data_IF_913920454582
#
_entry.id   IF_913920454582
#
_cell.length_a   1.000
_cell.length_b   1.000
_cell.length_c   1.000
_cell.angle_alpha   90.00
_cell.angle_beta   90.00
_cell.angle_gamma   90.00
#
_symmetry.space_group_name_H-M   'P 1'
#
loop_
_entity.id
_entity.type
_entity.pdbx_description
1 polymer ?
#
# COMPACT_ATOMS: atom_id res chain seq x y z
N UNK A 1 1.37 17.08 32.67
CA UNK A 1 1.00 16.43 31.72
C UNK A 1 2.07 16.06 30.36
N UNK A 2 2.59 17.51 30.25
CA UNK A 2 3.62 17.33 28.99
C UNK A 2 5.05 16.66 29.37
N UNK A 3 5.48 16.61 30.62
CA UNK A 3 6.65 15.77 31.11
C UNK A 3 7.07 14.28 31.21
N UNK A 4 5.17 13.45 31.06
CA UNK A 4 5.18 12.26 30.71
C UNK A 4 5.44 11.61 29.59
N UNK A 5 5.07 12.45 28.46
CA UNK A 5 5.19 12.04 26.75
C UNK A 5 6.88 12.41 26.10
N UNK A 6 7.93 13.11 26.49
CA UNK A 6 9.34 13.39 26.61
C UNK A 6 9.53 12.20 27.19
N UNK A 7 9.29 11.51 28.23
CA UNK A 7 9.65 10.03 28.52
C UNK A 7 9.62 8.95 27.97
N UNK A 8 8.65 8.57 27.03
CA UNK A 8 8.18 7.49 26.56
C UNK A 8 9.00 7.68 24.86
N UNK A 9 9.57 8.07 24.03
CA UNK A 9 10.35 8.01 23.28
C UNK A 9 11.48 7.87 23.52
N UNK A 10 12.32 8.58 24.59
CA UNK A 10 13.52 8.83 25.12
C UNK A 10 13.71 7.36 25.24
N UNK A 11 12.53 6.56 26.48
CA UNK A 11 12.58 5.41 26.91
C UNK A 11 12.81 4.19 25.54
N UNK A 12 12.25 4.48 24.92
CA UNK A 12 11.85 3.66 23.66
C UNK A 12 13.49 3.32 22.84
N UNK A 13 13.45 4.56 22.59
CA UNK A 13 14.90 5.20 21.91
C UNK A 13 16.54 4.25 22.87
N UNK A 14 16.09 4.49 24.43
CA UNK A 14 17.21 3.64 24.92
C UNK A 14 17.10 1.80 25.30
N UNK A 15 15.96 1.97 24.88
CA UNK A 15 15.62 0.31 25.27
C UNK A 15 16.05 -0.44 23.74
N UNK A 16 15.75 0.22 22.53
CA UNK A 16 16.43 -0.07 21.55
C UNK A 16 17.75 -0.26 21.30
N UNK A 17 18.46 0.97 21.88
CA UNK A 17 20.08 1.54 22.01
C UNK A 17 20.81 0.00 22.93
N UNK A 18 19.47 -0.26 23.84
CA UNK A 18 20.47 -1.43 24.90
C UNK A 18 20.66 -2.56 23.90
N UNK A 19 19.59 -3.32 23.63
CA UNK A 19 19.18 -4.49 22.74
C UNK A 19 20.26 -4.12 21.42
N UNK A 20 20.28 -2.95 20.97
CA UNK A 20 21.06 -2.78 20.14
C UNK A 20 23.01 -2.76 20.41
N UNK A 21 23.39 -2.92 20.79
CA UNK A 21 24.99 -3.05 21.64
C UNK A 21 25.59 -4.54 21.52
N UNK A 22 24.37 -5.79 21.77
CA UNK A 22 24.71 -6.60 22.30
C UNK A 22 25.45 -7.84 20.72
N UNK A 23 25.52 -7.38 19.81
CA UNK A 23 25.74 -8.67 18.45
C UNK A 23 26.44 -7.95 17.51
N UNK A 24 28.00 -7.66 17.87
CA UNK A 24 28.60 -6.97 16.65
C UNK A 24 29.41 -7.83 15.67
N UNK A 25 29.29 -9.06 15.68
CA UNK A 25 29.87 -10.00 15.01
C UNK A 25 28.85 -10.45 13.61
N UNK A 26 27.70 -10.78 13.91
CA UNK A 26 27.07 -10.53 12.56
C UNK A 26 26.35 -9.84 12.08
N UNK A 27 27.01 -8.76 12.56
CA UNK A 27 25.80 -6.87 12.01
C UNK A 27 27.09 -6.97 10.60
N UNK A 28 28.78 -6.95 10.31
CA UNK A 28 29.42 -6.85 9.22
C UNK A 28 28.66 -7.72 8.36
N UNK A 29 28.72 -8.80 8.49
CA UNK A 29 28.18 -9.48 7.28
C UNK A 29 27.24 -9.59 6.84
N UNK A 30 25.73 -9.60 7.82
CA UNK A 30 24.46 -8.95 6.97
C UNK A 30 24.45 -7.50 6.76
N UNK A 31 25.74 -6.59 6.66
CA UNK A 31 25.45 -4.79 6.18
C UNK A 31 26.24 -5.34 5.27
N UNK A 32 27.03 -5.84 4.42
CA UNK A 32 27.19 -5.57 3.33
C UNK A 32 26.53 -6.30 2.77
N UNK A 33 25.59 -7.82 3.26
CA UNK A 33 24.76 -8.37 2.01
C UNK A 33 23.62 -7.74 2.03
N UNK A 34 23.30 -6.91 2.98
CA UNK A 34 22.19 -5.62 3.15
C UNK A 34 22.30 -4.66 2.10
N UNK A 35 23.44 -4.27 1.96
CA UNK A 35 24.19 -2.95 1.18
C UNK A 35 24.06 -3.55 -0.57
N UNK A 36 24.16 -4.52 -0.93
CA UNK A 36 24.36 -5.04 -2.33
C UNK A 36 22.96 -5.45 -2.28
N UNK A 37 21.95 -5.87 -1.69
CA UNK A 37 20.71 -5.85 -2.21
C UNK A 37 20.29 -4.57 -2.26
N UNK A 38 20.36 -3.29 -1.65
CA UNK A 38 19.55 -2.00 -2.16
C UNK A 38 20.45 -1.37 -2.88
N UNK A 39 21.95 -1.76 -3.23
CA UNK A 39 22.59 -1.12 -4.59
C UNK A 39 21.43 -1.91 -5.77
N UNK A 40 21.73 -3.24 -5.76
CA UNK A 40 20.46 -3.79 -6.54
C UNK A 40 19.14 -3.69 -6.37
N UNK A 41 18.18 -3.41 -5.49
CA UNK A 41 16.94 -2.65 -5.75
C UNK A 41 16.79 -1.55 -6.25
N UNK A 42 18.10 -0.12 -5.77
CA UNK A 42 17.66 0.82 -6.27
C UNK A 42 18.21 1.24 -8.21
N UNK A 43 19.30 0.49 -8.44
CA UNK A 43 19.42 0.32 -10.03
C UNK A 43 17.97 -0.88 -10.78
N UNK A 44 17.55 -1.63 -10.45
CA UNK A 44 15.97 -2.24 -10.60
C UNK A 44 15.40 -1.57 -10.95
N UNK A 45 14.94 -0.11 -9.10
CA UNK A 45 13.68 0.68 -9.38
C UNK A 45 13.80 1.70 -10.61
N UNK A 46 15.34 1.97 -10.77
CA UNK A 46 15.61 3.11 -12.02
C UNK A 46 15.56 2.28 -12.87
N UNK A 47 15.32 1.24 -13.50
CA UNK A 47 15.38 0.65 -15.02
C UNK A 47 13.89 0.58 -15.47
N UNK A 48 12.82 -0.11 -14.14
CA UNK A 48 11.30 -0.04 -14.65
C UNK A 48 10.65 1.40 -13.45
N UNK A 49 11.33 2.29 -13.33
CA UNK A 49 10.79 3.66 -12.71
C UNK A 49 9.28 4.01 -13.40
N UNK A 50 8.06 3.89 -12.43
CA UNK A 50 6.89 3.47 -12.86
C UNK A 50 6.12 5.37 -13.02
N UNK A 51 5.75 5.38 -14.01
CA UNK A 51 4.47 6.05 -14.42
C UNK A 51 3.09 6.20 -14.07
N UNK A 52 3.37 7.30 -13.05
CA UNK A 52 1.79 7.47 -12.29
C UNK A 52 0.80 8.30 -13.71
N UNK A 53 -0.87 7.96 -14.17
CA UNK A 53 -1.46 8.99 -14.51
C UNK A 53 -2.15 9.12 -13.85
N UNK A 54 -3.26 10.42 -13.95
CA UNK A 54 -3.82 10.80 -13.41
C UNK A 54 -5.82 10.23 -13.73
N UNK A 55 -6.57 10.25 -13.16
CA UNK A 55 -7.63 9.65 -13.53
C UNK A 55 -9.05 10.20 -12.85
N UNK A 56 -10.13 10.92 -13.68
CA UNK A 56 -11.32 11.41 -13.35
C UNK A 56 -12.18 10.08 -13.22
N UNK A 57 -12.88 10.22 -12.37
CA UNK A 57 -14.40 9.74 -11.24
C UNK A 57 -15.35 10.86 -12.25
N UNK A 58 -16.05 10.27 -12.83
CA UNK A 58 -17.41 10.64 -13.55
C UNK A 58 -18.68 9.58 -13.24
N UNK A 59 -20.25 10.34 -13.14
CA UNK A 59 -21.06 9.72 -12.86
C UNK A 59 -21.57 8.88 -11.90
N UNK A 60 -20.70 9.23 -11.01
CA UNK A 60 -20.91 8.92 -9.31
C UNK A 60 -21.72 10.52 -8.58
N UNK A 61 -22.56 9.25 -8.43
CA UNK A 61 -23.75 10.25 -7.12
C UNK A 61 -23.64 9.21 -5.72
N UNK A 62 -23.05 10.24 -4.39
CA UNK A 62 -23.33 9.68 -3.52
C UNK A 62 -24.84 9.32 -2.94
N UNK A 63 -24.38 8.07 -2.42
CA UNK A 63 -25.66 6.87 -2.30
C UNK A 63 -25.48 5.69 -3.50
N UNK A 64 -25.13 6.37 -4.17
CA UNK A 64 -25.34 4.73 -5.50
C UNK A 64 -24.02 4.30 -5.08
N UNK A 65 -23.51 2.89 -5.41
CA UNK A 65 -23.01 2.28 -5.59
C UNK A 65 -21.88 2.17 -6.53
N UNK A 66 -20.42 2.19 -6.04
CA UNK A 66 -19.06 3.07 -6.88
C UNK A 66 -19.21 2.42 -8.28
N UNK A 67 -19.64 0.78 -7.93
CA UNK A 67 -19.72 0.07 -9.38
C UNK A 67 -20.23 1.18 -10.34
N UNK A 68 -20.84 1.83 -10.59
CA UNK A 68 -21.74 2.85 -11.64
C UNK A 68 -20.79 4.28 -12.20
N UNK A 69 -19.89 3.92 -11.04
CA UNK A 69 -19.00 5.41 -11.55
C UNK A 69 -17.96 4.83 -12.58
N UNK A 70 -17.44 5.61 -13.89
CA UNK A 70 -16.59 5.48 -15.03
C UNK A 70 -15.30 5.94 -14.23
N UNK A 71 -14.58 5.21 -14.74
CA UNK A 71 -13.30 6.05 -14.23
C UNK A 71 -12.24 5.97 -15.59
N UNK A 72 -11.62 6.98 -15.89
CA UNK A 72 -11.56 7.47 -17.24
C UNK A 72 -9.94 7.83 -16.74
N UNK A 73 -8.62 7.48 -17.42
CA UNK A 73 -7.48 8.30 -17.82
C UNK A 73 -8.02 9.94 -17.96
N UNK A 74 -7.08 10.62 -17.41
CA UNK A 74 -7.51 12.03 -18.06
C UNK A 74 -6.15 12.32 -18.90
N UNK A 75 -6.93 12.79 -20.46
CA UNK A 75 -5.75 13.53 -21.25
C UNK A 75 -5.70 14.94 -21.54
N UNK A 76 -5.18 15.21 -21.70
CA UNK A 76 -4.42 16.53 -22.33
C UNK A 76 -4.68 17.20 -24.03
N UNK A 77 -4.89 17.67 -24.24
CA UNK A 77 -5.28 18.65 -25.76
C UNK A 77 -4.27 19.35 -26.16
N UNK A 78 -2.83 19.27 -27.00
CA UNK A 78 -2.01 19.77 -26.94
C UNK A 78 -2.93 20.86 -28.40
N UNK A 79 -2.65 22.09 -28.74
CA UNK A 79 -3.13 23.17 -29.98
C UNK A 79 -2.01 23.49 -30.47
N UNK A 80 -2.47 23.92 -32.11
CA UNK A 80 -2.03 24.12 -32.83
C UNK A 80 -0.22 24.98 -32.75
N UNK A 81 -0.57 25.84 -31.52
CA UNK A 81 0.31 26.71 -30.55
C UNK A 81 1.26 25.76 -29.62
N UNK A 82 1.07 24.90 -29.45
CA UNK A 82 2.00 24.00 -28.16
C UNK A 82 1.15 24.46 -27.22
N UNK A 83 -0.01 24.52 -26.73
CA UNK A 83 -0.38 25.50 -25.69
C UNK A 83 -1.33 24.13 -25.05
N UNK A 84 -1.47 23.84 -23.30
CA UNK A 84 -2.09 22.43 -23.42
C UNK A 84 -3.01 23.01 -22.81
N UNK A 85 -4.39 22.76 -23.12
CA UNK A 85 -5.78 22.84 -22.90
C UNK A 85 -5.95 21.87 -21.63
N UNK A 86 -7.13 22.76 -20.51
CA UNK A 86 -7.25 22.10 -19.30
C UNK A 86 -8.36 20.89 -19.84
N UNK A 87 -8.67 19.70 -19.66
CA UNK A 87 -8.83 18.11 -19.80
C UNK A 87 -10.34 18.89 -19.25
N UNK A 88 -10.74 19.38 -18.21
CA UNK A 88 -12.10 19.92 -18.16
C UNK A 88 -12.93 20.50 -19.32
N UNK A 89 -12.38 21.46 -20.12
CA UNK A 89 -12.84 22.22 -20.91
C UNK A 89 -12.55 21.23 -22.19
N UNK A 90 -11.84 20.71 -22.90
CA UNK A 90 -12.29 19.91 -24.21
C UNK A 90 -13.44 19.10 -23.93
N UNK A 91 -13.68 18.70 -25.29
CA UNK A 91 -15.16 18.20 -25.85
C UNK A 91 -14.54 16.93 -26.65
N UNK A 92 -15.02 16.08 -26.73
CA UNK A 92 -15.14 14.48 -27.21
C UNK A 92 -14.54 14.84 -28.64
N UNK A 93 -15.19 15.24 -29.23
CA UNK A 93 -15.23 15.34 -30.83
C UNK A 93 -13.52 16.14 -30.84
N UNK A 94 -13.13 17.07 -29.92
CA UNK A 94 -11.68 17.73 -30.33
C UNK A 94 -10.66 16.86 -29.67
N UNK A 95 -10.75 15.63 -28.68
CA UNK A 95 -9.89 14.73 -28.47
C UNK A 95 -9.82 13.55 -29.73
N UNK A 96 -10.87 13.68 -30.49
CA UNK A 96 -10.78 12.56 -31.41
C UNK A 96 -10.12 12.88 -32.77
N UNK A 97 -9.71 14.59 -32.71
CA UNK A 97 -9.62 15.31 -34.04
C UNK A 97 -7.19 15.74 -34.02
N UNK A 98 -7.63 15.93 -32.32
CA UNK A 98 -6.61 16.53 -31.96
C UNK A 98 -5.05 16.01 -31.46
N UNK A 99 -3.73 16.52 -31.18
CA UNK A 99 -2.78 15.65 -30.46
C UNK A 99 -3.27 15.61 -28.79
N UNK A 100 -3.77 14.73 -28.78
CA UNK A 100 -4.15 13.68 -27.65
C UNK A 100 -3.00 13.36 -26.78
N UNK A 101 -2.55 13.38 -25.31
CA UNK A 101 -1.22 13.37 -24.54
C UNK A 101 -1.93 13.03 -23.00
N UNK A 102 -1.17 12.03 -22.27
CA UNK A 102 -1.34 11.88 -21.08
C UNK A 102 -0.31 12.12 -20.24
N UNK A 103 -0.78 13.31 -19.38
CA UNK A 103 0.58 13.48 -18.15
C UNK A 103 1.18 12.41 -17.16
N UNK A 104 2.20 11.69 -17.52
CA UNK A 104 2.37 11.10 -16.23
C UNK A 104 3.60 11.80 -15.21
N UNK A 105 3.76 11.25 -13.97
CA UNK A 105 4.53 11.08 -13.14
C UNK A 105 5.34 10.55 -12.70
N UNK A 106 6.80 10.31 -12.69
CA UNK A 106 7.90 9.30 -12.13
C UNK A 106 7.61 9.09 -10.86
N UNK A 107 7.47 7.88 -10.57
CA UNK A 107 7.53 7.59 -9.05
C UNK A 107 8.93 7.94 -8.38
N UNK A 108 9.90 8.36 -9.20
CA UNK A 108 10.99 8.38 -8.47
C UNK A 108 10.82 9.42 -8.31
N UNK A 109 10.46 10.64 -8.74
CA UNK A 109 9.83 12.03 -8.72
C UNK A 109 8.93 12.15 -7.60
N UNK A 110 8.25 11.12 -7.21
CA UNK A 110 6.90 11.44 -6.39
C UNK A 110 7.69 11.15 -4.77
N UNK A 111 8.40 10.17 -5.03
CA UNK A 111 9.53 10.00 -3.86
C UNK A 111 10.92 10.15 -3.58
N UNK A 112 11.47 11.37 -4.16
CA UNK A 112 12.81 11.60 -4.70
C UNK A 112 13.70 11.36 -3.09
N UNK A 113 13.03 12.15 -2.20
CA UNK A 113 13.79 12.48 -0.69
C UNK A 113 14.22 10.93 -0.53
N UNK A 114 13.45 9.74 -0.72
CA UNK A 114 13.99 8.67 -0.24
C UNK A 114 14.68 8.21 -0.92
N UNK A 115 14.55 8.04 -2.34
CA UNK A 115 15.71 7.85 -3.07
C UNK A 115 17.66 8.40 -3.02
N UNK A 116 16.79 9.69 -2.91
CA UNK A 116 18.31 10.56 -2.56
C UNK A 116 18.53 10.04 -1.18
N UNK A 117 18.00 9.80 -0.37
CA UNK A 117 18.80 9.47 0.59
C UNK A 117 19.12 7.97 1.04
N UNK A 118 18.23 6.90 0.33
CA UNK A 118 19.08 5.60 0.17
C UNK A 118 20.18 5.37 -0.75
N UNK A 119 20.37 6.40 -1.69
CA UNK A 119 21.74 6.72 -2.50
C UNK A 119 22.93 6.98 -1.81
N UNK A 120 22.48 8.14 -1.06
CA UNK A 120 23.10 8.96 -0.37
C UNK A 120 23.95 8.01 0.62
N UNK A 121 23.46 6.97 1.47
CA UNK A 121 23.66 6.09 2.98
C UNK A 121 24.00 5.26 2.10
N UNK A 122 24.17 4.37 1.16
CA UNK A 122 24.75 3.25 0.29
C UNK A 122 25.50 3.26 -0.53
N UNK A 123 25.61 4.35 -1.55
CA UNK A 123 26.03 4.27 -2.71
C UNK A 123 27.36 5.13 -2.46
N UNK A 124 27.24 6.64 -1.90
CA UNK A 124 28.74 7.17 -1.31
C UNK A 124 30.01 6.31 -0.53
N UNK A 125 30.56 6.49 -1.08
CA UNK A 125 32.02 5.59 -0.30
C UNK A 125 32.02 6.45 1.01
N UNK A 126 32.44 7.69 0.56
CA UNK A 126 32.66 8.71 1.86
C UNK A 126 31.85 9.05 2.79
N UNK A 127 32.14 7.92 3.82
CA UNK A 127 31.59 7.95 5.58
C UNK A 127 31.66 9.88 6.24
N UNK A 128 30.98 10.33 5.24
CA UNK A 128 30.34 11.63 5.87
C UNK A 128 28.64 11.41 5.97
N UNK A 129 28.64 11.04 7.26
CA UNK A 129 27.32 10.78 8.00
C UNK A 129 26.58 12.02 8.02
N UNK A 130 26.65 13.16 7.23
CA UNK A 130 26.09 14.81 7.52
C UNK A 130 24.81 14.28 7.23
N UNK A 131 23.98 13.69 8.49
CA UNK A 131 22.83 14.05 8.98
C UNK A 131 22.03 13.68 7.40
N UNK A 132 21.04 12.51 7.09
CA UNK A 132 19.42 12.66 6.42
C UNK A 132 19.38 13.46 8.29
N UNK A 133 18.40 14.50 7.97
CA UNK A 133 17.76 15.27 8.86
C UNK A 133 16.86 14.96 9.10
N UNK A 134 16.27 13.64 8.64
CA UNK A 134 15.00 13.16 9.14
C UNK A 134 15.19 11.77 9.96
N UNK A 135 14.87 12.27 11.09
CA UNK A 135 15.07 11.06 12.00
C UNK A 135 14.14 9.65 11.14
N UNK A 136 13.15 10.46 11.27
CA UNK A 136 11.99 9.28 10.72
C UNK A 136 12.36 8.89 9.63
N UNK A 137 12.34 8.88 8.61
CA UNK A 137 13.16 8.59 7.25
C UNK A 137 14.22 7.77 7.39
N UNK A 138 15.04 7.74 8.19
CA UNK A 138 16.13 7.64 8.71
C UNK A 138 16.27 5.66 8.96
N UNK A 139 15.48 5.95 10.45
CA UNK A 139 14.43 4.77 11.17
C UNK A 139 13.99 4.12 10.07
N UNK A 140 13.41 4.70 9.17
CA UNK A 140 12.21 3.32 8.24
C UNK A 140 13.29 3.12 7.51
N UNK A 141 14.19 3.72 6.83
CA UNK A 141 15.67 2.73 6.07
C UNK A 141 15.96 2.01 7.14
N UNK A 142 16.71 1.94 8.16
CA UNK A 142 16.75 1.28 9.48
C UNK A 142 15.94 0.08 9.44
N UNK A 143 14.75 0.18 9.77
CA UNK A 143 13.82 -1.34 9.75
C UNK A 143 13.89 -1.82 8.31
N UNK A 144 13.77 -1.20 7.17
CA UNK A 144 13.61 -2.19 6.28
C UNK A 144 15.16 -2.79 6.03
N UNK A 145 16.04 -2.37 5.95
CA UNK A 145 17.12 -3.37 5.94
C UNK A 145 17.19 -4.38 7.27
N UNK A 146 17.01 -4.07 8.10
CA UNK A 146 17.32 -4.92 9.39
C UNK A 146 15.73 -6.06 9.44
N UNK A 147 14.92 -5.80 9.26
CA UNK A 147 13.49 -6.48 9.31
C UNK A 147 13.44 -7.63 7.57
N UNK A 148 13.40 -6.65 6.76
CA UNK A 148 13.18 -7.71 5.27
C UNK A 148 14.57 -8.26 5.04
N UNK A 149 15.62 -7.11 4.90
CA UNK A 149 17.04 -7.58 3.83
C UNK A 149 17.48 -8.95 4.84
N UNK A 150 17.39 -8.74 5.98
CA UNK A 150 18.45 -9.37 6.79
C UNK A 150 17.85 -11.09 6.53
N UNK A 151 16.63 -10.83 6.27
CA UNK A 151 15.87 -12.49 5.96
C UNK A 151 15.20 -12.42 5.06
N UNK A 152 15.85 -11.71 3.73
CA UNK A 152 15.41 -11.69 2.46
C UNK A 152 14.83 -13.51 2.09
N UNK A 153 16.09 -14.11 2.04
CA UNK A 153 16.08 -15.36 1.62
C UNK A 153 14.91 -16.19 2.15
N UNK A 154 14.66 -16.47 3.34
CA UNK A 154 13.81 -17.31 3.99
C UNK A 154 12.53 -16.50 3.83
N UNK A 155 12.30 -15.12 3.55
CA UNK A 155 10.93 -14.46 3.01
C UNK A 155 10.84 -14.94 1.84
N UNK A 156 11.43 -14.95 0.98
CA UNK A 156 11.31 -15.74 -0.89
C UNK A 156 11.41 -16.88 -0.78
N UNK A 157 11.35 -17.79 0.50
CA UNK A 157 10.99 -19.32 0.20
C UNK A 157 10.25 -19.37 0.81
N UNK A 158 9.31 -18.77 2.19
CA UNK A 158 8.21 -18.96 2.17
C UNK A 158 6.93 -18.33 1.20
N UNK A 159 7.40 -17.14 0.63
CA UNK A 159 6.32 -16.75 -0.26
C UNK A 159 6.46 -17.50 -1.61
N UNK A 160 7.37 -18.38 -2.03
CA UNK A 160 7.17 -18.99 -3.40
C UNK A 160 6.06 -20.09 -3.27
N UNK A 161 5.58 -20.26 -2.20
CA UNK A 161 4.73 -20.96 -2.62
C UNK A 161 2.94 -20.89 -2.67
N UNK A 162 3.28 -18.70 -3.18
CA UNK A 162 2.58 -18.41 -3.87
C UNK A 162 1.85 -18.39 -5.17
N UNK A 163 3.30 -19.10 -5.38
CA UNK A 163 3.21 -19.00 -7.14
C UNK A 163 2.66 -20.40 -7.57
N UNK A 164 2.92 -21.17 -6.61
CA UNK A 164 2.06 -22.45 -6.88
C UNK A 164 0.49 -23.00 -6.24
N UNK A 165 0.16 -22.02 -5.77
CA UNK A 165 -1.23 -22.21 -5.15
C UNK A 165 -1.90 -21.28 -5.73
N UNK A 166 -3.07 -21.70 -6.05
CA UNK A 166 -4.50 -20.85 -6.50
C UNK A 166 -5.88 -20.63 -5.15
N UNK A 167 -5.30 -21.02 -4.39
CA UNK A 167 -5.76 -20.35 -2.70
C UNK A 167 -5.74 -19.66 -2.41
N UNK A 168 -6.41 -18.67 -2.71
CA UNK A 168 -6.78 -17.04 -2.36
C UNK A 168 -6.22 -16.74 -0.87
N UNK A 169 -6.96 -17.64 -0.40
CA UNK A 169 -6.73 -17.19 1.04
C UNK A 169 -4.87 -17.80 1.87
N UNK A 170 -4.43 -18.42 1.32
CA UNK A 170 -3.23 -19.00 1.42
C UNK A 170 -2.14 -17.26 1.04
N UNK A 171 -2.39 -17.43 -0.30
CA UNK A 171 -1.95 -16.23 -1.06
C UNK A 171 -2.06 -14.71 -0.03
N UNK A 172 -3.16 -14.61 0.32
CA UNK A 172 -3.33 -13.33 1.33
C UNK A 172 -2.46 -13.62 2.63
N UNK A 173 -2.73 -14.87 3.12
CA UNK A 173 -1.58 -15.28 4.66
C UNK A 173 -0.51 -14.94 4.15
N UNK A 174 0.32 -15.64 3.51
CA UNK A 174 1.90 -15.51 2.84
C UNK A 174 2.01 -14.19 2.43
N UNK A 175 1.33 -13.49 2.07
CA UNK A 175 1.82 -12.10 1.28
C UNK A 175 1.65 -11.04 2.55
N UNK A 176 0.96 -11.33 3.23
CA UNK A 176 0.44 -10.34 5.02
C UNK A 176 1.68 -10.72 5.64
N UNK A 177 1.86 -11.81 6.16
CA UNK A 177 2.92 -12.25 7.12
C UNK A 177 4.13 -12.40 6.86
N UNK A 178 4.70 -12.49 5.04
CA UNK A 178 6.08 -13.07 4.37
C UNK A 178 6.71 -11.46 3.94
N UNK A 179 5.72 -10.76 3.17
CA UNK A 179 5.99 -9.36 2.48
C UNK A 179 5.72 -8.48 3.68
N UNK A 180 4.77 -8.14 3.61
CA UNK A 180 3.95 -6.77 3.69
C UNK A 180 4.10 -6.77 5.33
N UNK A 181 3.61 -6.93 6.19
CA UNK A 181 4.66 -7.30 7.82
C UNK A 181 5.97 -6.50 8.04
N UNK A 182 6.89 -7.23 7.30
CA UNK A 182 8.18 -7.55 6.93
C UNK A 182 8.99 -6.13 6.82
N UNK A 183 7.82 -5.61 5.77
CA UNK A 183 8.13 -3.98 5.11
C UNK A 183 7.57 -3.12 5.71
N UNK A 184 7.32 -3.07 7.08
CA UNK A 184 6.33 -2.48 8.00
C UNK A 184 7.31 -1.73 9.19
N UNK A 185 8.28 -0.25 8.95
CA UNK A 185 9.30 0.33 9.67
C UNK A 185 8.77 0.54 10.52
N UNK A 186 7.51 0.82 11.35
CA UNK A 186 7.32 1.80 12.58
C UNK A 186 7.22 0.55 13.73
N UNK A 187 7.58 0.18 14.49
CA UNK A 187 7.35 -0.51 15.85
C UNK A 187 7.67 -2.01 15.74
N UNK A 188 8.50 -2.68 16.49
CA UNK A 188 8.25 -4.40 16.59
C UNK A 188 7.00 -5.10 16.85
N UNK A 189 6.33 -5.56 16.02
CA UNK A 189 4.97 -6.14 16.30
C UNK A 189 3.91 -5.70 15.49
N UNK A 190 3.98 -4.78 14.52
CA UNK A 190 3.15 -3.89 13.88
C UNK A 190 2.96 -5.03 12.63
N UNK A 191 2.29 -5.71 12.41
CA UNK A 191 1.56 -6.90 11.63
C UNK A 191 0.54 -6.33 10.81
N UNK A 192 0.06 -6.60 9.16
CA UNK A 192 -0.68 -6.60 9.10
C UNK A 192 -1.98 -7.59 9.23
N UNK A 193 -3.36 -7.25 9.22
CA UNK A 193 -4.33 -8.13 9.58
C UNK A 193 -5.17 -8.22 8.87
N UNK A 194 -5.33 -9.50 8.25
CA UNK A 194 -6.56 -9.94 7.22
C UNK A 194 -7.71 -9.65 8.08
N UNK A 195 -8.83 -8.96 7.15
CA UNK A 195 -10.19 -8.82 7.61
C UNK A 195 -11.05 -10.03 7.85
N UNK A 196 -11.94 -9.98 8.82
CA UNK A 196 -11.93 -11.28 9.44
C UNK A 196 -13.51 -11.82 8.79
N UNK A 197 -13.40 -10.98 7.91
CA UNK A 197 -15.07 -11.19 6.92
C UNK A 197 -15.43 -12.41 6.39
N UNK A 198 -14.53 -13.17 5.85
CA UNK A 198 -14.29 -13.80 4.12
C UNK A 198 -14.24 -15.05 4.34
N UNK A 199 -13.22 -15.84 5.07
CA UNK A 199 -13.01 -17.35 4.96
C UNK A 199 -12.75 -18.15 6.27
N UNK A 200 -12.39 -19.26 6.78
CA UNK A 200 -12.15 -19.84 7.69
C UNK A 200 -10.63 -19.41 8.03
N UNK A 201 -10.54 -19.34 8.64
CA UNK A 201 -9.05 -18.27 9.49
C UNK A 201 -7.93 -19.37 9.69
N UNK A 202 -6.88 -19.41 8.79
CA UNK A 202 -5.42 -19.76 9.65
C UNK A 202 -5.00 -19.22 10.78
N UNK A 203 -4.80 -20.27 11.67
CA UNK A 203 -4.26 -20.23 13.75
C UNK A 203 -2.78 -19.62 13.18
N UNK A 204 -2.36 -20.78 12.45
CA UNK A 204 -0.46 -19.85 11.78
C UNK A 204 -0.63 -19.91 10.72
N UNK A 205 0.58 -19.51 10.05
CA UNK A 205 0.98 -19.28 8.94
C UNK A 205 1.28 -20.74 8.39
N UNK A 206 0.36 -20.88 7.23
CA UNK A 206 0.56 -22.06 6.29
C UNK A 206 1.85 -22.41 5.02
N UNK A 207 2.94 -21.71 5.62
CA UNK A 207 4.14 -21.46 4.83
C UNK A 207 4.94 -23.11 4.78
N UNK A 208 5.33 -23.20 3.86
CA UNK A 208 6.03 -24.33 3.38
C UNK A 208 7.19 -24.57 4.66
N UNK A 209 8.30 -23.36 5.17
CA UNK A 209 9.06 -23.57 6.10
C UNK A 209 8.23 -23.97 7.97
N UNK A 210 7.20 -23.43 7.84
CA UNK A 210 6.62 -24.24 8.87
C UNK A 210 7.11 -22.98 9.80
N UNK A 211 6.76 -21.69 9.47
CA UNK A 211 7.36 -20.86 10.49
C UNK A 211 6.84 -20.58 11.81
N UNK A 212 5.30 -21.09 11.92
CA UNK A 212 4.73 -20.84 13.20
C UNK A 212 4.26 -19.32 13.63
N UNK A 213 4.36 -18.15 12.65
CA UNK A 213 3.75 -17.29 12.31
C UNK A 213 2.52 -17.35 13.50
N UNK A 214 1.78 -16.49 14.11
CA UNK A 214 0.71 -16.05 14.30
C UNK A 214 -0.01 -15.01 13.27
N UNK A 215 -1.24 -15.85 12.80
CA UNK A 215 -2.02 -14.42 11.96
C UNK A 215 -3.12 -13.93 12.57
N UNK A 216 -2.96 -12.22 12.47
CA UNK A 216 -3.36 -11.40 12.92
C UNK A 216 -4.96 -11.34 11.80
N UNK A 217 -6.43 -11.19 12.40
CA UNK A 217 -7.37 -10.68 12.26
C UNK A 217 -8.08 -9.52 12.56
N UNK A 218 -8.51 -8.77 12.00
CA UNK A 218 -9.34 -7.31 12.51
C UNK A 218 -10.40 -7.07 11.63
N UNK A 219 -11.79 -6.66 12.46
CA UNK A 219 -12.65 -5.89 11.22
C UNK A 219 -11.91 -4.34 10.68
N UNK A 220 -11.91 -4.18 9.98
CA UNK A 220 -11.21 -3.10 9.09
C UNK A 220 -12.24 -2.11 9.02
N UNK A 221 -13.47 -2.03 8.93
CA UNK A 221 -14.45 -1.02 9.44
C UNK A 221 -14.61 -0.10 8.15
N UNK A 222 -13.80 -0.49 6.88
CA UNK A 222 -13.20 0.40 6.11
C UNK A 222 -14.44 -0.50 4.83
N UNK A 223 -14.83 -0.03 3.84
CA UNK A 223 -15.75 -0.53 2.82
C UNK A 223 -17.49 -1.13 3.31
N UNK A 224 -18.11 -0.17 4.05
CA UNK A 224 -19.34 -0.01 4.49
C UNK A 224 -20.11 -0.12 3.12
N UNK A 225 -21.09 -0.15 2.96
CA UNK A 225 -22.02 -0.28 1.03
C UNK A 225 -22.60 0.99 1.29
N UNK A 226 -23.05 1.20 2.70
CA UNK A 226 -23.87 3.04 2.89
C UNK A 226 -23.46 3.84 2.53
N UNK A 227 -21.65 4.08 2.73
CA UNK A 227 -20.87 4.79 2.43
C UNK A 227 -19.98 4.80 0.87
N UNK A 228 -19.36 3.94 0.91
CA UNK A 228 -18.47 3.48 -0.38
C UNK A 228 -17.85 1.58 -0.60
N UNK A 229 -18.66 1.60 -1.89
CA UNK A 229 -18.36 0.01 -2.21
C UNK A 229 -17.05 -0.44 -2.34
N UNK A 230 -17.32 -1.64 -1.68
CA UNK A 230 -15.65 -2.12 -1.70
C UNK A 230 -15.90 -3.32 -0.56
N UNK A 231 -15.07 -4.24 -0.35
CA UNK A 231 -14.55 -5.06 1.00
C UNK A 231 -13.18 -5.07 0.57
N UNK A 232 -12.45 -4.33 1.62
CA UNK A 232 -10.94 -4.32 1.28
C UNK A 232 -10.80 -5.83 1.98
N UNK A 233 -9.81 -6.66 1.34
CA UNK A 233 -9.22 -8.07 2.08
C UNK A 233 -8.10 -7.97 2.46
N UNK A 234 -7.50 -6.93 3.00
CA UNK A 234 -6.37 -6.88 4.19
C UNK A 234 -5.98 -5.28 4.55
N UNK A 235 -5.82 -5.12 5.65
CA UNK A 235 -5.78 -4.01 6.12
C UNK A 235 -4.58 -3.77 7.09
N UNK A 236 -3.67 -2.88 7.19
CA UNK A 236 -2.46 -2.48 7.93
C UNK A 236 -3.24 -1.64 9.10
N UNK A 237 -3.06 -1.46 10.82
CA UNK A 237 -3.36 -0.77 11.09
C UNK A 237 -2.10 -0.85 12.56
N UNK A 238 -0.81 0.20 11.56
CA UNK A 238 -0.18 0.53 12.83
C UNK A 238 -0.35 1.11 13.73
N UNK A 239 -0.06 1.34 14.86
CA UNK A 239 -0.14 2.74 15.40
C UNK A 239 0.52 4.13 15.09
N UNK A 240 0.27 4.21 13.54
CA UNK A 240 1.13 5.23 12.82
C UNK A 240 0.17 5.04 11.45
N UNK A 241 -0.71 4.66 11.07
CA UNK A 241 -1.50 4.85 9.60
C UNK A 241 -0.74 4.19 8.55
N UNK A 242 -0.70 3.13 8.28
CA UNK A 242 -0.01 2.43 6.88
C UNK A 242 -0.74 2.33 6.23
N UNK A 243 -0.12 1.73 4.97
CA UNK A 243 -1.06 1.50 3.66
C UNK A 243 -1.83 0.68 3.16
N UNK A 244 -3.31 0.48 2.70
CA UNK A 244 -4.44 -0.27 2.35
C UNK A 244 -3.70 -1.32 1.16
N UNK A 245 -4.13 -2.40 1.41
CA UNK A 245 -3.73 -3.67 0.20
C UNK A 245 -5.17 -4.07 -0.18
N UNK A 246 -5.19 -4.08 -1.25
CA UNK A 246 -6.64 -5.25 -2.14
C UNK A 246 -5.75 -5.93 -2.73
N UNK A 247 -6.45 -7.54 -2.46
CA UNK A 247 -6.62 -8.54 -3.16
C UNK A 247 -8.18 -8.68 -3.99
N UNK A 248 -7.69 -8.58 -5.47
CA UNK A 248 -9.39 -8.85 -6.20
C UNK A 248 -9.31 -10.13 -5.95
N UNK A 249 -11.17 -10.83 -5.29
CA UNK A 249 -11.03 -11.90 -5.75
C UNK A 249 -11.05 -12.81 -7.59
N UNK A 250 -10.43 -13.78 -7.58
CA UNK A 250 -10.24 -14.40 -8.68
C UNK A 250 -12.83 -15.36 -8.50
N UNK A 251 -12.72 -14.57 -9.66
CA UNK A 251 -13.90 -14.88 -10.31
C UNK A 251 -14.09 -16.36 -10.63
N UNK A 252 -14.68 -17.64 -9.50
CA UNK A 252 -14.43 -18.77 -10.60
C UNK A 252 -14.81 -18.87 -11.49
N UNK A 253 -13.86 -19.73 -12.94
CA UNK A 253 -14.61 -19.72 -14.20
C UNK A 253 -16.11 -20.38 -14.03
N UNK A 254 -16.96 -20.34 -14.35
CA UNK A 254 -18.14 -20.66 -15.13
C UNK A 254 -17.76 -21.97 -15.94
N UNK A 255 -17.90 -23.20 -15.92
CA UNK A 255 -17.49 -23.82 -17.10
C UNK A 255 -18.57 -23.46 -17.72
N UNK A 256 -18.36 -23.01 -18.98
CA UNK A 256 -19.69 -23.59 -20.14
C UNK A 256 -19.46 -25.15 -20.82
N UNK A 257 -20.34 -26.05 -20.60
CA UNK A 257 -20.44 -27.02 -21.89
C UNK A 257 -21.10 -26.85 -22.67
N UNK A 258 -20.12 -26.54 -23.96
CA UNK A 258 -21.25 -26.07 -25.47
C UNK A 258 -21.91 -27.56 -25.66
N UNK A 259 -22.88 -27.61 -26.42
CA UNK A 259 -23.36 -28.68 -26.84
C UNK A 259 -22.77 -29.81 -27.89
N UNK A 260 -22.13 -29.65 -28.08
CA UNK A 260 -20.68 -30.61 -28.96
C UNK A 260 -19.51 -30.84 -28.11
N UNK A 261 -19.73 -30.73 -26.54
CA UNK A 261 -17.94 -31.70 -26.06
C UNK A 261 -16.93 -31.08 -26.23
N UNK A 262 -16.91 -29.86 -26.72
CA UNK A 262 -15.06 -29.13 -26.86
C UNK A 262 -15.30 -28.53 -25.76
N UNK A 263 -14.10 -28.54 -24.39
CA UNK A 263 -13.65 -27.81 -23.32
C UNK A 263 -13.11 -27.35 -24.32
N UNK A 264 -13.54 -26.13 -24.59
CA UNK A 264 -12.63 -24.65 -25.18
C UNK A 264 -12.28 -23.93 -24.02
N UNK A 265 -11.05 -24.33 -23.25
CA UNK A 265 -10.62 -23.35 -22.39
C UNK A 265 -9.97 -22.02 -22.75
N UNK A 266 -11.06 -21.38 -22.92
CA UNK A 266 -10.50 -19.39 -23.99
C UNK A 266 -10.03 -19.18 -22.08
N UNK A 267 -8.52 -19.66 -22.37
CA UNK A 267 -8.08 -18.37 -20.88
C UNK A 267 -7.78 -17.09 -21.64
N UNK A 268 -8.61 -16.72 -21.58
CA UNK A 268 -8.77 -15.16 -21.36
C UNK A 268 -7.86 -14.62 -20.31
N UNK A 269 -6.82 -14.79 -19.84
CA UNK A 269 -6.33 -13.69 -18.74
C UNK A 269 -6.36 -12.83 -18.84
N UNK A 270 -7.80 -12.01 -18.44
CA UNK A 270 -7.70 -10.93 -18.26
C UNK A 270 -7.38 -10.51 -16.88
N UNK A 271 -6.16 -9.42 -17.47
CA UNK A 271 -5.59 -8.98 -15.86
C UNK A 271 -6.01 -9.04 -14.87
N UNK A 272 -6.76 -9.23 -14.02
CA UNK A 272 -7.40 -9.29 -12.58
C UNK A 272 -7.36 -8.21 -12.23
N UNK A 273 -6.21 -7.38 -12.04
CA UNK A 273 -6.10 -6.45 -11.88
C UNK A 273 -6.45 -4.96 -12.66
N UNK A 274 -7.09 -4.86 -13.63
CA UNK A 274 -7.71 -4.50 -14.85
C UNK A 274 -9.28 -4.17 -15.29
N UNK A 275 -9.60 -5.32 -14.56
CA UNK A 275 -10.92 -5.65 -15.02
C UNK A 275 -11.68 -3.99 -14.55
N UNK A 276 -12.88 -3.60 -15.61
CA UNK A 276 -13.10 -2.73 -14.97
C UNK A 276 -14.24 -2.67 -13.54
N UNK A 277 -14.41 -3.70 -13.37
CA UNK A 277 -14.95 -4.09 -11.97
C UNK A 277 -14.23 -3.40 -11.17
N UNK A 278 -12.81 -4.09 -11.27
CA UNK A 278 -12.21 -4.18 -10.07
C UNK A 278 -11.39 -2.85 -10.06
N UNK A 279 -11.24 -2.05 -10.83
CA UNK A 279 -10.66 -0.62 -11.08
C UNK A 279 -11.74 0.00 -10.19
N UNK A 280 -12.65 0.19 -10.58
CA UNK A 280 -13.72 1.10 -9.42
C UNK A 280 -13.60 0.47 -8.06
N UNK A 281 -13.56 -0.64 -8.03
CA UNK A 281 -13.62 -0.76 -6.30
C UNK A 281 -12.42 -0.69 -5.69
N UNK A 282 -11.06 -0.46 -6.62
CA UNK A 282 -9.75 -0.34 -6.22
C UNK A 282 -9.57 1.45 -5.78
N UNK A 283 -10.60 2.16 -6.85
CA UNK A 283 -10.91 3.76 -7.07
C UNK A 283 -11.49 3.97 -5.34
N UNK A 284 -12.76 3.14 -5.07
CA UNK A 284 -13.46 3.65 -4.56
C UNK A 284 -12.45 3.13 -2.90
N UNK A 285 -12.15 2.16 -2.84
CA UNK A 285 -11.27 2.47 -1.61
C UNK A 285 -9.84 2.68 -1.55
N UNK A 286 -9.65 3.46 -2.87
CA UNK A 286 -8.37 4.14 -2.01
C UNK A 286 -8.77 5.63 -1.70
N UNK A 287 -10.30 6.61 -2.53
CA UNK A 287 -10.71 7.57 -1.86
C UNK A 287 -11.36 7.54 -0.43
N UNK A 288 -11.69 6.22 -0.15
CA UNK A 288 -12.40 5.82 1.15
C UNK A 288 -11.04 6.03 2.04
N UNK A 289 -10.04 5.29 1.70
CA UNK A 289 -8.86 4.99 2.73
C UNK A 289 -8.22 6.11 2.84
N UNK A 290 -8.00 7.41 2.19
CA UNK A 290 -7.23 8.60 2.02
C UNK A 290 -7.63 9.59 2.61
N UNK A 291 -9.49 9.63 2.69
CA UNK A 291 -10.02 10.52 3.86
C UNK A 291 -9.93 10.03 5.34
N UNK A 292 -9.81 8.38 5.51
CA UNK A 292 -9.79 7.86 6.69
C UNK A 292 -8.49 8.12 7.18
N UNK A 293 -7.40 8.20 6.37
CA UNK A 293 -6.00 8.54 6.73
C UNK A 293 -6.07 10.11 7.31
N UNK A 294 -6.51 10.97 6.23
CA UNK A 294 -6.68 12.51 6.68
C UNK A 294 -7.04 12.26 7.93
N UNK A 295 -8.38 11.61 8.46
CA UNK A 295 -9.06 11.73 9.33
C UNK A 295 -7.99 11.41 10.64
N UNK A 296 -7.56 10.45 10.69
CA UNK A 296 -6.53 9.45 12.04
C UNK A 296 -5.27 10.81 11.67
N UNK A 297 -4.44 11.37 10.82
CA UNK A 297 -3.49 12.20 11.19
C UNK A 297 -3.96 13.50 11.59
N UNK A 298 -5.29 13.75 11.00
CA UNK A 298 -5.71 15.13 11.72
C UNK A 298 -5.93 15.09 13.68
N UNK A 299 -5.73 14.11 13.87
CA UNK A 299 -6.19 13.74 15.26
C UNK A 299 -4.61 13.47 16.29
N UNK A 300 -3.68 13.18 15.22
CA UNK A 300 -2.40 13.02 16.38
C UNK A 300 -1.74 14.34 16.88
N UNK A 301 -1.71 14.33 18.16
CA UNK A 301 -0.38 15.29 18.39
C UNK A 301 0.30 16.29 17.82
N UNK A 302 0.54 17.54 17.73
CA UNK A 302 1.00 18.79 17.12
C UNK A 302 2.28 18.53 16.40
N UNK A 303 3.22 17.12 16.94
CA UNK A 303 4.22 17.53 17.05
C UNK A 303 4.89 15.87 15.90
N UNK A 304 3.68 15.59 15.01
CA UNK A 304 3.72 14.73 13.73
C UNK A 304 3.81 15.88 12.42
N UNK A 305 5.00 15.36 11.73
CA UNK A 305 4.86 16.91 11.02
C UNK A 305 3.75 17.00 9.68
N UNK A 306 3.49 17.53 8.86
CA UNK A 306 3.00 17.70 7.56
C UNK A 306 2.12 17.13 7.44
N UNK A 307 0.65 17.13 7.21
CA UNK A 307 -0.45 16.17 6.54
C UNK A 307 0.13 15.52 5.33
N UNK A 308 0.02 14.52 5.17
CA UNK A 308 0.43 13.99 3.90
C UNK A 308 -0.70 13.23 3.61
N UNK A 309 -0.81 14.00 1.92
CA UNK A 309 -1.81 14.10 1.45
C UNK A 309 -2.29 12.81 0.54
N UNK A 310 -1.29 12.38 -0.61
CA UNK A 310 -1.35 11.60 -1.11
C UNK A 310 -1.06 10.04 -0.40
N UNK A 311 -1.87 9.62 -0.75
CA UNK A 311 -2.30 8.25 0.47
C UNK A 311 -2.06 7.11 -1.06
N UNK A 312 -1.51 6.35 -0.41
CA UNK A 312 -1.42 4.85 -1.38
C UNK A 312 -2.62 4.06 -1.18
N UNK A 313 -3.19 2.89 -2.12
CA UNK A 313 -3.85 1.78 -2.01
C UNK A 313 -3.09 0.91 -3.30
N UNK A 314 -2.22 -0.53 -2.49
CA UNK A 314 -1.82 -1.02 -3.62
C UNK A 314 -2.73 -2.39 -3.70
N UNK A 315 -3.00 -2.90 -5.19
CA UNK A 315 -4.01 -3.90 -5.66
C UNK A 315 -2.96 -4.95 -5.96
N UNK A 316 -2.96 -6.00 -5.27
CA UNK A 316 -1.47 -6.78 -5.32
C UNK A 316 -2.34 -8.69 -6.25
N UNK A 317 -1.68 -9.17 -6.69
CA UNK A 317 -2.02 -10.46 -7.00
C UNK A 317 -0.78 -11.22 -6.33
N UNK A 318 -0.81 -12.70 -6.65
CA UNK A 318 0.08 -13.39 -6.86
C UNK A 318 1.47 -13.42 -6.94
N UNK A 319 1.50 -12.69 -7.91
CA UNK A 319 2.87 -12.44 -9.46
C UNK A 319 2.69 -10.62 -9.40
N UNK A 320 1.44 -10.03 -9.33
CA UNK A 320 1.96 -8.44 -9.72
C UNK A 320 0.97 -7.39 -8.83
N UNK A 321 1.38 -6.56 -8.96
CA UNK A 321 0.35 -5.32 -8.51
C UNK A 321 0.47 -4.12 -8.82
N UNK A 322 -0.78 -3.56 -8.88
CA UNK A 322 -0.92 -2.14 -9.17
C UNK A 322 -0.54 -1.25 -7.68
N UNK A 323 -0.90 0.10 -8.19
CA UNK A 323 -0.68 1.31 -7.31
C UNK A 323 -1.84 2.27 -7.65
N UNK A 324 -2.54 2.61 -6.83
CA UNK A 324 -3.32 3.65 -6.68
C UNK A 324 -3.07 4.43 -5.51
N UNK A 325 -2.86 6.15 -6.01
CA UNK A 325 -2.92 7.14 -4.76
C UNK A 325 -4.03 8.18 -5.06
N UNK A 326 -4.57 8.70 -4.13
CA UNK A 326 -5.35 9.61 -3.80
C UNK A 326 -5.00 10.96 -2.96
N UNK A 327 -5.11 12.01 -2.85
CA UNK A 327 -4.92 13.12 -2.65
C UNK A 327 -6.21 14.08 -2.38
N UNK A 328 -6.78 13.96 -0.83
CA UNK A 328 -8.25 14.19 -0.84
C UNK A 328 -8.11 16.06 -0.55
N UNK A 329 -6.66 17.00 -0.57
CA UNK A 329 -7.02 18.45 -0.21
C UNK A 329 -6.92 18.36 -1.72
N UNK A 330 -6.12 18.30 -2.79
CA UNK A 330 -6.11 18.88 -3.87
C UNK A 330 -7.47 18.03 -5.18
N UNK A 331 -7.75 17.19 -4.81
CA UNK A 331 -8.49 15.90 -5.39
C UNK A 331 -8.15 15.37 -7.09
N UNK A 332 -7.04 14.62 -6.40
CA UNK A 332 -5.56 14.11 -7.56
C UNK A 332 -5.81 12.48 -7.37
N UNK A 333 -6.00 11.90 -8.14
CA UNK A 333 -6.65 10.34 -8.33
C UNK A 333 -5.37 9.93 -9.15
N UNK A 334 -4.32 9.08 -8.75
CA UNK A 334 -2.93 8.39 -9.93
C UNK A 334 -3.25 7.28 -9.79
N UNK A 335 -2.92 6.74 -10.88
CA UNK A 335 -2.58 4.96 -11.48
C UNK A 335 -1.15 4.88 -11.60
N UNK A 336 -0.54 3.81 -11.32
CA UNK A 336 0.30 3.75 -12.56
C UNK A 336 0.03 3.12 -14.07
N UNK A 337 0.70 3.99 -14.70
CA UNK A 337 0.56 3.82 -16.58
C UNK A 337 1.45 2.02 -16.42
N UNK A 338 0.92 1.59 -17.97
CA UNK A 338 1.42 0.51 -18.45
C UNK A 338 1.17 -0.72 -17.51
N UNK A 339 1.79 -1.70 -17.65
CA UNK A 339 1.63 -3.14 -17.26
C UNK A 339 1.75 -2.98 -15.61
N UNK A 340 1.11 -3.67 -14.86
CA UNK A 340 1.03 -4.03 -13.20
C UNK A 340 2.34 -4.58 -12.95
N UNK A 341 3.13 -3.97 -11.76
CA UNK A 341 4.60 -4.24 -11.40
C UNK A 341 4.72 -5.95 -11.37
N UNK A 342 5.33 -6.43 -11.64
CA UNK A 342 6.07 -7.68 -11.47
C UNK A 342 6.84 -7.96 -9.87
N UNK A 343 5.94 -8.56 -9.46
CA UNK A 343 6.89 -9.06 -8.07
C UNK A 343 8.03 -10.13 -7.83
N UNK A 344 7.97 -10.91 -8.96
CA UNK A 344 9.18 -12.05 -9.01
C UNK A 344 9.64 -11.70 -10.72
N UNK A 345 11.33 -12.16 -10.62
CA UNK A 345 11.55 -11.96 -11.22
C UNK A 345 11.85 -14.03 -12.00
N UNK A 346 12.38 -13.98 -13.58
CA UNK A 346 12.14 -15.29 -13.33
C UNK A 346 11.24 -16.36 -13.26
N UNK A 347 9.73 -15.88 -13.64
CA UNK A 347 8.56 -16.70 -13.92
C UNK A 347 8.30 -17.80 -14.46
N UNK A 348 9.22 -17.68 -15.85
CA UNK A 348 9.12 -19.29 -16.30
C UNK A 348 9.85 -20.07 -15.56
N UNK A 349 10.58 -20.18 -15.26
CA UNK A 349 10.66 -21.44 -13.92
C UNK A 349 10.45 -20.72 -12.49
N UNK A 350 9.13 -21.41 -12.03
CA UNK A 350 8.78 -21.17 -10.49
C UNK A 350 9.98 -21.65 -8.97
N UNK A 351 11.02 -22.69 -9.32
CA UNK A 351 11.76 -22.87 -8.50
C UNK A 351 13.10 -21.92 -8.47
N UNK A 352 13.61 -21.05 -9.66
CA UNK A 352 14.11 -19.99 -9.71
C UNK A 352 13.59 -18.65 -9.58
N UNK A 353 12.64 -18.69 -9.52
CA UNK A 353 11.73 -17.61 -9.24
C UNK A 353 12.55 -16.57 -7.77
N UNK A 354 12.87 -15.20 -8.22
CA UNK A 354 13.65 -14.40 -7.01
C UNK A 354 12.52 -12.95 -7.13
N UNK A 355 12.46 -12.77 -5.57
CA UNK A 355 11.53 -11.26 -6.08
C UNK A 355 12.39 -10.29 -6.13
N UNK A 356 11.81 -9.45 -7.00
CA UNK A 356 12.16 -7.94 -7.99
C UNK A 356 12.45 -7.33 -6.68
N UNK A 357 13.68 -6.88 -6.19
CA UNK A 357 14.46 -6.11 -5.33
C UNK A 357 13.86 -4.47 -5.65
N UNK A 358 13.51 -3.63 -7.14
CA UNK A 358 12.86 -3.02 -7.14
C UNK A 358 11.53 -2.58 -6.48
N UNK A 359 10.61 -3.95 -6.74
CA UNK A 359 9.48 -3.48 -6.91
C UNK A 359 9.51 -4.21 -5.00
N UNK A 360 10.11 -4.91 -4.67
CA UNK A 360 9.80 -4.67 -2.99
C UNK A 360 10.47 -3.28 -2.53
N UNK A 361 11.13 -2.52 -2.86
CA UNK A 361 11.65 -1.44 -2.85
C UNK A 361 10.57 -0.35 -2.89
N UNK A 362 9.86 -0.08 -3.73
CA UNK A 362 8.78 0.46 -4.10
C UNK A 362 7.50 0.22 -2.98
N UNK A 363 7.54 -1.18 -3.17
CA UNK A 363 6.58 -1.43 -1.55
C UNK A 363 7.01 -1.22 -0.06
N UNK A 364 7.75 -1.09 -0.28
CA UNK A 364 8.28 -0.24 0.90
C UNK A 364 8.17 1.14 1.22
N UNK A 365 8.56 1.79 0.28
CA UNK A 365 8.14 3.02 -0.26
C UNK A 365 6.42 3.10 0.55
N UNK A 366 5.55 3.18 -0.47
CA UNK A 366 4.06 2.67 -0.29
C UNK A 366 3.55 2.58 0.81
N UNK A 367 4.16 1.74 1.34
CA UNK A 367 4.09 1.20 3.01
C UNK A 367 4.21 2.11 3.93
N UNK A 368 5.51 2.53 4.15
CA UNK A 368 5.84 3.61 4.39
C UNK A 368 5.48 5.20 4.39
N UNK A 369 4.37 5.43 3.87
CA UNK A 369 4.55 6.94 2.89
C UNK A 369 4.38 7.67 3.88
N UNK A 370 3.98 7.62 5.13
CA UNK A 370 4.04 8.61 6.10
C UNK A 370 5.78 9.26 6.67
N UNK A 371 6.57 7.87 6.74
CA UNK A 371 7.38 8.26 7.46
C UNK A 371 8.25 8.69 5.65
N UNK A 372 8.46 8.34 4.93
CA UNK A 372 9.08 8.61 3.51
C UNK A 372 8.06 10.05 2.70
N UNK A 373 6.80 10.66 2.98
CA UNK A 373 6.41 11.61 2.67
C UNK A 373 6.41 11.80 0.65
N UNK A 374 5.82 10.96 0.29
CA UNK A 374 4.96 11.44 -1.29
C UNK A 374 4.95 12.87 -1.25
N UNK A 375 5.68 13.85 -2.69
CA UNK A 375 5.50 14.88 -2.47
C UNK A 375 5.26 15.33 -3.78
N UNK A 376 4.32 15.95 -4.61
CA UNK A 376 4.13 16.67 -5.79
C UNK A 376 4.77 18.16 -5.87
N UNK A 377 5.82 18.22 -6.55
CA UNK A 377 6.26 20.06 -7.26
C UNK A 377 5.25 20.41 -7.34
N UNK A 378 5.07 21.82 -6.89
CA UNK A 378 4.08 23.33 -7.10
C UNK A 378 3.67 22.28 -9.42
N UNK A 379 4.96 22.50 -9.62
CA UNK A 379 4.01 22.66 -11.56
C UNK A 379 3.05 21.30 -11.57
N UNK A 380 3.35 20.39 -10.50
CA UNK A 380 2.84 19.21 -10.77
C UNK A 380 1.96 19.10 -10.27
N UNK A 381 1.39 19.77 -9.11
CA UNK A 381 0.21 20.35 -8.38
C UNK A 381 -0.74 21.02 -9.57
N UNK A 382 -0.24 22.32 -9.69
CA UNK A 382 -0.62 22.92 -10.59
C UNK A 382 -1.49 21.91 -11.88
N UNK A 383 -0.70 21.20 -12.60
CA UNK A 383 -1.32 20.37 -13.38
C UNK A 383 -2.40 19.21 -13.04
N UNK A 384 -2.14 18.58 -12.09
CA UNK A 384 -3.16 17.69 -11.62
C UNK A 384 -4.47 18.22 -10.67
N UNK A 385 -4.20 19.07 -9.84
CA UNK A 385 -5.45 19.82 -8.99
C UNK A 385 -6.63 19.57 -9.94
N UNK A 386 -7.76 18.95 -8.96
CA UNK A 386 -8.76 18.74 -9.24
C UNK A 386 -9.34 17.88 -10.62
N UNK A 387 -8.40 17.19 -11.48
CA UNK A 387 -8.31 16.52 -12.42
C UNK A 387 -9.50 14.94 -12.37
N UNK A 388 -9.43 14.80 -10.75
CA UNK A 388 -10.32 13.59 -10.28
C UNK A 388 -11.67 13.90 -10.20
N UNK A 389 -11.82 15.16 -9.89
CA UNK A 389 -13.05 15.70 -10.02
C UNK A 389 -14.48 14.86 -8.79
N UNK A 390 -13.60 14.19 -7.78
CA UNK A 390 -14.54 13.71 -6.84
C UNK A 390 -14.99 14.75 -5.76
N UNK A 391 -14.23 16.00 -5.54
CA UNK A 391 -14.45 16.51 -4.59
C UNK A 391 -15.54 17.30 -5.42
N UNK A 392 -15.41 17.92 -6.41
CA UNK A 392 -16.26 18.48 -6.95
C UNK A 392 -17.46 18.23 -7.60
N UNK A 393 -17.79 16.70 -7.00
CA UNK A 393 -18.98 16.43 -7.65
C UNK A 393 -19.86 16.17 -6.32
N UNK A 394 -19.21 16.40 -5.15
CA UNK A 394 -19.70 16.69 -3.90
C UNK A 394 -20.10 17.96 -3.68
N UNK A 395 -21.25 18.18 -3.14
CA UNK A 395 -21.76 19.83 -2.14
C UNK A 395 -20.73 19.64 -0.69
N UNK A 396 -20.16 21.00 -0.39
CA UNK A 396 -19.59 21.24 0.89
C UNK A 396 -20.11 20.06 2.07
N UNK A 397 -21.21 20.37 2.32
CA UNK A 397 -22.09 19.54 2.88
C UNK A 397 -21.89 17.88 2.95
N UNK A 398 -22.28 17.66 2.05
CA UNK A 398 -21.96 16.29 1.82
C UNK A 398 -20.17 15.26 2.06
N UNK A 399 -19.49 16.67 1.55
CA UNK A 399 -17.58 15.88 1.81
C UNK A 399 -17.62 16.40 3.12
N UNK A 400 -18.39 17.09 3.95
CA UNK A 400 -18.09 17.28 5.72
C UNK A 400 -18.81 16.23 6.21
N UNK A 401 -20.04 15.38 5.75
CA UNK A 401 -20.65 14.34 6.42
C UNK A 401 -19.82 13.30 6.26
N UNK A 402 -19.07 12.88 4.62
CA UNK A 402 -18.05 11.57 4.68
C UNK A 402 -17.36 12.05 5.78
N UNK A 403 -16.28 12.85 5.52
CA UNK A 403 -15.39 13.51 6.62
C UNK A 403 -15.75 12.88 7.90
N UNK A 404 -17.00 13.17 8.52
CA UNK A 404 -17.76 13.02 10.04
C UNK A 404 -17.63 11.25 10.17
N UNK A 405 -18.19 10.79 9.03
CA UNK A 405 -19.22 9.70 9.24
C UNK A 405 -17.68 8.39 9.40
N UNK A 406 -16.74 8.92 8.30
CA UNK A 406 -15.27 8.06 8.30
C UNK A 406 -14.52 8.35 9.97
N UNK A 407 -14.51 9.60 10.65
CA UNK A 407 -14.40 9.67 11.25
C UNK A 407 -14.73 9.20 12.84
N UNK A 408 -16.18 8.74 12.99
CA UNK A 408 -16.94 7.85 13.50
C UNK A 408 -16.51 6.60 13.75
N UNK A 409 -16.42 6.04 12.64
CA UNK A 409 -15.99 4.76 12.08
C UNK A 409 -14.91 4.37 12.79
N UNK A 410 -13.52 5.65 12.06
CA UNK A 410 -12.19 5.56 12.81
C UNK A 410 -12.24 5.29 14.68
N UNK A 411 -13.34 5.88 15.62
CA UNK A 411 -13.39 5.45 16.91
C UNK A 411 -14.02 4.43 17.69
N UNK A 412 -14.19 3.51 16.62
CA UNK A 412 -14.89 2.14 16.59
C UNK A 412 -13.46 1.05 16.57
N UNK A 413 -12.34 1.80 14.94
CA UNK A 413 -11.17 0.87 15.08
C UNK A 413 -10.81 0.77 15.84
N UNK A 414 -10.22 2.05 16.77
CA UNK A 414 -9.18 2.06 17.21
C UNK A 414 -9.48 1.28 19.06
N UNK A 415 -11.09 1.08 19.40
CA UNK A 415 -11.54 0.30 20.30
C UNK A 415 -11.30 -0.89 20.44
N UNK A 416 -11.64 -1.65 19.32
CA UNK A 416 -10.94 -2.81 18.84
C UNK A 416 -9.25 -3.16 18.64
N UNK A 417 -8.68 -2.50 18.08
CA UNK A 417 -7.27 -2.89 18.51
C UNK A 417 -6.90 -2.50 19.66
N UNK A 418 -7.54 -1.44 20.69
CA UNK A 418 -7.15 -1.58 21.98
C UNK A 418 -7.61 -3.26 22.88
N UNK A 419 -8.24 -3.30 22.36
CA UNK A 419 -8.95 -5.19 22.75
C UNK A 419 -8.12 -6.21 22.15
N UNK A 420 -7.72 -6.10 21.32
CA UNK A 420 -6.77 -7.03 20.26
C UNK A 420 -5.24 -6.91 21.03
N UNK A 421 -4.80 -5.97 21.42
CA UNK A 421 -3.49 -5.47 22.63
C UNK A 421 -3.93 -5.66 23.94
N UNK A 422 -5.14 -5.80 24.53
CA UNK A 422 -5.52 -6.02 25.90
C UNK A 422 -5.13 -7.70 26.16
N UNK A 423 -4.10 -7.84 26.73
CA UNK A 423 -3.38 -9.41 27.39
C UNK A 423 -5.18 -9.77 27.75
N UNK A 424 -5.77 -11.40 27.49
CA UNK A 424 -6.86 -11.17 27.87
C UNK A 424 -6.57 -12.33 29.21
N UNK A 425 -6.00 -11.25 30.70
CA UNK A 425 -5.78 -11.77 32.15
C UNK A 425 -7.21 -12.44 32.64
N UNK A 426 -7.90 -12.34 32.12
CA UNK A 426 -8.86 -13.10 32.78
C UNK A 426 -9.50 -14.79 32.68
N UNK A 427 -8.71 -15.23 31.27
CA UNK A 427 -8.58 -17.18 31.01
C UNK A 427 -7.79 -18.29 32.18
N UNK A 428 -7.90 -17.49 33.57
CA UNK A 428 -7.07 -18.15 34.19
C UNK A 428 -8.10 -17.67 35.54
N UNK A 429 -9.46 -18.11 35.91
CA UNK A 429 -10.47 -18.55 37.34
C UNK A 429 -11.13 -19.29 36.96
N UNK A 430 -11.32 -20.60 36.18
CA UNK A 430 -12.54 -21.64 36.61
C UNK A 430 -11.79 -23.09 35.61
N UNK A 431 -11.05 -23.62 36.63
CA UNK A 431 -10.35 -25.28 36.54
C UNK A 431 -9.33 -25.63 37.86
N UNK A 432 -10.01 -24.49 39.32
CA UNK A 432 -9.58 -25.54 40.38
C UNK A 432 -10.73 -25.32 41.14
N UNK A 433 -11.58 -26.39 40.86
CA UNK A 433 -12.72 -26.74 41.77
C UNK A 433 -13.25 -27.30 41.57
N UNK A 434 -13.14 -28.75 41.09
CA UNK A 434 -13.57 -30.02 40.68
C UNK A 434 -12.66 -31.30 40.95
N UNK A 435 -12.03 -31.37 42.45
CA UNK A 435 -11.92 -32.69 42.90
C UNK A 435 -11.29 -32.58 44.25
#
# INVERSE_FOLDING_TARGET
>A
MASLLKGSTSRLLSYIKLNWIKKSTYRKYSFLTSRGYIEEALEQAKSFDIDFVPYRIRGYVLGNKFSNANVDMVQYLEDVDGCVRDPSSVTKMELENGNVFTSSLKFSALYHKAFESLERKYKNEENKLEFINDEILQFAIQSFVSVFLVQKEHHERCLRSVLETNEERKITVLLANHLFSRLVATTPGNTYFITNDHFKKFELCPCADQCGDKIWYGNSGIGSELLWYGKPDIMVFPLGGSCSIVLPKEKKKEMYIDEEKQLIEVKKESNLLRGHTNVSQFVSQTVTFSFYQKGFQLRKPKSFPQIVTMIPTIAISDKCFDVYMYDTENDILLRNDGDPIPLWNNLDNPCDATLNMGAVLQLWMLINHLSVQPNLSPLELEKFSLTCGFASSLTHERLSRIEKEVTMRTKFLDHEIKEIKAPKSSFKRKLINSN
#
